data_IF_490617138718
#
_entry.id   IF_490617138718
#
_cell.length_a   1.000
_cell.length_b   1.000
_cell.length_c   1.000
_cell.angle_alpha   90.00
_cell.angle_beta   90.00
_cell.angle_gamma   90.00
#
_symmetry.space_group_name_H-M   'P 1'
#
loop_
_entity.id
_entity.type
_entity.pdbx_description
1 polymer ?
#
# COMPACT_ATOMS: atom_id res chain seq x y z
N UNK A 1 -9.73 7.62 0.34
CA UNK A 1 -8.74 7.28 1.62
C UNK A 1 -9.17 5.72 1.91
N UNK A 2 -8.48 5.11 2.15
CA UNK A 2 -8.10 3.80 3.15
C UNK A 2 -7.76 3.44 4.17
N UNK A 3 -8.02 2.59 5.08
CA UNK A 3 -7.54 2.53 6.40
C UNK A 3 -6.92 1.16 6.88
N UNK A 4 -5.59 1.73 7.25
CA UNK A 4 -4.86 0.03 6.97
C UNK A 4 -5.26 -0.96 8.11
N UNK A 5 -5.86 -0.05 8.99
CA UNK A 5 -6.32 -1.23 10.59
C UNK A 5 -7.94 -0.80 10.47
N UNK A 6 -8.91 -1.04 9.19
CA UNK A 6 -10.46 -0.55 9.57
C UNK A 6 -11.04 -1.09 11.09
N UNK A 7 -10.60 -1.97 11.92
CA UNK A 7 -11.12 -2.78 12.58
C UNK A 7 -11.20 -1.86 14.05
N UNK A 8 -10.00 -0.98 14.03
CA UNK A 8 -10.02 -0.28 14.99
C UNK A 8 -11.53 0.95 15.14
N UNK A 9 -11.56 1.01 13.64
CA UNK A 9 -12.87 2.27 13.78
C UNK A 9 -14.59 1.44 14.88
N UNK A 10 -14.32 0.25 14.92
CA UNK A 10 -15.28 -0.68 15.67
C UNK A 10 -15.06 0.18 17.06
N UNK A 11 -14.16 0.29 17.79
CA UNK A 11 -14.29 0.87 19.21
C UNK A 11 -14.30 2.49 19.03
N UNK A 12 -14.92 3.28 18.14
CA UNK A 12 -15.43 4.25 17.84
C UNK A 12 -17.21 4.45 18.86
N UNK A 13 -17.20 2.86 19.20
CA UNK A 13 -18.64 2.71 19.92
C UNK A 13 -18.50 3.01 21.67
N UNK A 14 -16.77 2.99 21.78
CA UNK A 14 -16.52 3.27 23.28
C UNK A 14 -16.82 4.27 23.55
N UNK A 15 -16.74 5.45 22.18
CA UNK A 15 -16.90 6.71 22.77
C UNK A 15 -18.38 6.84 23.16
N UNK A 16 -19.29 6.05 23.58
CA UNK A 16 -20.96 6.25 24.15
C UNK A 16 -20.25 6.14 25.66
N UNK A 17 -18.94 5.71 26.19
CA UNK A 17 -18.79 5.75 27.54
C UNK A 17 -18.56 7.24 28.18
N UNK A 18 -17.85 7.94 27.66
CA UNK A 18 -17.74 9.57 28.16
C UNK A 18 -18.94 10.06 28.25
N UNK A 19 -19.83 10.24 26.79
CA UNK A 19 -21.14 10.43 27.00
C UNK A 19 -21.94 9.78 28.32
N UNK A 20 -22.37 8.40 28.32
CA UNK A 20 -22.57 7.87 29.38
C UNK A 20 -22.36 8.42 31.07
N UNK A 21 -21.28 8.59 31.06
CA UNK A 21 -20.41 9.11 32.23
C UNK A 21 -21.14 10.52 32.55
N UNK A 22 -21.13 11.42 31.41
CA UNK A 22 -21.29 12.87 31.55
C UNK A 22 -22.88 12.74 31.65
N UNK A 23 -23.80 11.98 31.70
CA UNK A 23 -25.07 11.89 31.35
C UNK A 23 -25.73 11.77 32.86
N UNK A 24 -24.69 10.43 33.21
CA UNK A 24 -24.95 9.62 35.21
C UNK A 24 -24.11 10.41 35.60
N UNK A 25 -23.89 11.40 35.82
CA UNK A 25 -22.50 12.59 36.61
C UNK A 25 -24.02 12.88 37.68
N UNK A 26 -24.68 11.99 38.19
CA UNK A 26 -25.34 12.43 39.72
C UNK A 26 -24.51 13.73 40.07
N UNK A 27 -25.09 14.87 40.57
CA UNK A 27 -24.30 16.09 41.22
C UNK A 27 -25.48 15.33 42.59
N UNK A 28 -24.62 15.13 43.54
CA UNK A 28 -24.98 14.88 44.88
C UNK A 28 -24.89 15.86 45.53
N UNK A 29 -26.56 16.84 45.52
CA UNK A 29 -26.87 17.82 46.33
C UNK A 29 -26.81 17.77 47.71
N UNK A 30 -25.84 18.90 48.48
CA UNK A 30 -25.81 18.41 50.19
C UNK A 30 -26.64 19.94 50.08
N UNK A 31 -27.54 19.69 51.03
CA UNK A 31 -28.78 20.58 51.18
C UNK A 31 -28.03 21.78 52.77
N UNK A 32 -27.62 22.56 52.30
CA UNK A 32 -27.17 24.06 53.23
C UNK A 32 -28.17 24.70 53.98
N UNK A 33 -28.34 25.11 54.75
CA UNK A 33 -29.67 25.60 55.19
C UNK A 33 -29.01 27.12 55.36
N UNK A 34 -29.45 28.70 54.24
CA UNK A 34 -29.37 29.75 54.80
C UNK A 34 -30.08 30.98 54.78
N UNK A 35 -29.71 31.74 55.36
CA UNK A 35 -30.73 32.28 55.93
C UNK A 35 -31.17 33.85 54.86
N UNK A 36 -30.41 33.70 53.74
CA UNK A 36 -31.02 34.90 52.82
C UNK A 36 -30.57 34.06 51.49
N UNK A 37 -31.72 33.70 50.99
CA UNK A 37 -32.06 33.27 49.87
C UNK A 37 -32.05 34.12 48.37
N UNK A 38 -32.39 35.55 48.85
CA UNK A 38 -32.76 36.33 47.61
C UNK A 38 -31.67 36.76 47.42
N UNK A 39 -30.29 36.59 48.09
CA UNK A 39 -28.74 37.51 47.50
C UNK A 39 -28.19 35.94 46.49
N UNK A 40 -28.67 34.91 47.04
CA UNK A 40 -28.00 33.23 46.73
C UNK A 40 -28.60 33.28 45.13
N UNK A 41 -29.54 33.42 45.03
CA UNK A 41 -30.77 33.21 43.42
C UNK A 41 -30.22 34.01 42.53
N UNK A 42 -29.65 35.00 43.10
CA UNK A 42 -29.00 36.26 41.82
C UNK A 42 -27.51 35.27 40.91
N UNK A 43 -26.81 35.33 42.37
CA UNK A 43 -25.33 34.78 42.01
C UNK A 43 -25.80 33.12 41.19
N UNK A 44 -26.36 32.43 41.53
CA UNK A 44 -26.79 30.87 41.23
C UNK A 44 -27.28 31.11 39.75
N UNK A 45 -28.13 31.65 39.47
CA UNK A 45 -28.10 31.95 38.37
C UNK A 45 -27.25 32.45 37.18
N UNK A 46 -26.19 33.50 37.82
CA UNK A 46 -24.98 33.55 37.13
C UNK A 46 -24.14 32.75 36.79
N UNK A 47 -24.28 31.77 37.54
CA UNK A 47 -23.25 30.86 37.27
C UNK A 47 -23.34 29.44 36.89
N UNK A 48 -24.36 29.33 36.58
CA UNK A 48 -25.45 28.05 36.55
C UNK A 48 -25.21 28.33 34.51
N UNK A 49 -24.88 29.27 33.89
CA UNK A 49 -24.63 29.44 32.47
C UNK A 49 -23.50 28.78 32.06
N UNK A 50 -22.57 29.42 33.06
CA UNK A 50 -20.86 29.41 33.04
C UNK A 50 -20.55 27.75 33.00
N UNK A 51 -21.66 27.31 33.90
CA UNK A 51 -20.67 26.02 34.79
C UNK A 51 -21.48 24.75 33.60
N UNK A 52 -22.48 25.11 32.97
CA UNK A 52 -23.04 24.44 31.88
C UNK A 52 -22.28 24.44 30.63
N UNK A 53 -21.75 25.48 30.06
CA UNK A 53 -21.10 25.75 28.92
C UNK A 53 -20.03 24.43 28.94
N UNK A 54 -19.10 25.19 30.33
CA UNK A 54 -17.86 24.35 30.46
C UNK A 54 -17.69 22.75 30.59
N UNK A 55 -18.89 22.49 31.15
CA UNK A 55 -19.21 20.83 31.04
C UNK A 55 -19.45 20.49 29.56
N UNK A 56 -19.93 20.95 28.78
CA UNK A 56 -20.11 20.34 27.37
C UNK A 56 -18.86 20.74 26.95
N UNK A 57 -18.23 21.87 26.94
CA UNK A 57 -16.46 21.92 26.51
C UNK A 57 -15.70 20.71 26.41
N UNK A 58 -15.85 20.50 27.73
CA UNK A 58 -14.89 19.38 28.50
C UNK A 58 -15.37 18.27 28.07
N UNK A 59 -16.72 17.98 27.66
CA UNK A 59 -17.39 16.47 26.69
C UNK A 59 -16.92 16.44 25.51
N UNK A 60 -17.32 17.66 24.87
CA UNK A 60 -16.25 17.45 23.51
C UNK A 60 -14.76 17.47 23.53
N UNK A 61 -13.89 17.63 24.05
CA UNK A 61 -12.96 17.90 24.34
C UNK A 61 -12.01 16.56 24.15
N UNK A 62 -12.80 15.35 25.28
CA UNK A 62 -12.74 14.49 25.82
C UNK A 62 -12.76 13.65 24.44
N UNK A 63 -14.10 13.89 23.68
CA UNK A 63 -14.77 13.20 22.22
C UNK A 63 -13.50 12.85 21.64
N UNK A 64 -13.49 15.01 21.19
CA UNK A 64 -12.21 14.74 20.04
C UNK A 64 -10.71 13.63 20.71
N UNK A 65 -10.45 13.80 21.35
CA UNK A 65 -9.45 13.00 22.19
C UNK A 65 -9.26 11.83 21.65
N UNK A 66 -10.66 11.15 22.27
CA UNK A 66 -10.50 9.87 22.09
C UNK A 66 -10.68 9.42 20.31
N UNK A 67 -11.72 10.21 19.30
CA UNK A 67 -11.59 9.99 18.44
C UNK A 67 -10.33 10.24 17.88
N UNK A 68 -9.50 11.22 18.09
CA UNK A 68 -8.17 11.41 16.80
C UNK A 68 -7.20 10.36 17.75
N UNK A 69 -7.14 10.01 19.10
CA UNK A 69 -6.66 8.69 18.94
C UNK A 69 -6.65 7.45 18.20
N UNK A 70 -8.16 7.13 18.43
CA UNK A 70 -8.74 6.17 17.42
C UNK A 70 -8.14 6.26 16.04
N UNK A 71 -8.47 7.65 15.53
CA UNK A 71 -8.16 7.90 13.96
C UNK A 71 -6.44 7.36 13.45
N UNK A 72 -5.26 8.30 14.64
CA UNK A 72 -4.11 7.57 14.88
C UNK A 72 -3.94 6.18 14.38
N UNK A 73 -4.60 5.36 15.28
CA UNK A 73 -4.15 4.02 14.99
C UNK A 73 -4.95 3.32 14.56
N UNK A 74 -5.63 3.93 13.69
CA UNK A 74 -6.45 3.71 12.39
C UNK A 74 -5.75 3.61 11.07
N UNK A 75 -4.38 4.29 11.33
CA UNK A 75 -3.67 4.77 10.12
C UNK A 75 -4.21 5.20 8.59
N UNK A 76 -5.05 6.03 8.55
CA UNK A 76 -5.56 6.80 7.32
C UNK A 76 -4.28 6.90 6.07
N UNK A 77 -4.27 6.54 5.03
CA UNK A 77 -3.61 6.60 4.24
C UNK A 77 -4.40 6.86 2.67
N UNK A 78 -3.84 7.48 2.25
CA UNK A 78 -4.46 8.30 0.63
C UNK A 78 -3.36 6.93 -0.42
N UNK A 79 -4.24 5.68 -0.42
CA UNK A 79 -4.34 5.32 -1.88
C UNK A 79 -4.01 5.82 -3.07
N UNK A 80 -3.24 6.32 -3.53
CA UNK A 80 -3.39 6.48 -5.09
C UNK A 80 -3.37 5.50 -5.26
N UNK A 81 -4.70 5.22 -5.92
CA UNK A 81 -5.39 4.31 -6.88
C UNK A 81 -4.29 3.40 -7.66
N UNK A 82 -3.33 3.01 -7.31
CA UNK A 82 -2.13 2.47 -8.33
C UNK A 82 -2.70 1.08 -8.79
N UNK A 83 -3.81 0.48 -8.49
CA UNK A 83 -4.29 -0.69 -9.15
C UNK A 83 -4.99 -0.16 -10.49
N UNK A 84 -4.91 0.95 -10.53
CA UNK A 84 -5.92 1.40 -11.95
C UNK A 84 -5.01 2.28 -12.97
N UNK A 85 -4.13 2.77 -12.38
CA UNK A 85 -2.76 2.82 -13.31
C UNK A 85 -2.32 2.01 -14.05
N UNK A 86 -2.55 1.90 -15.66
CA UNK A 86 -1.45 0.82 -16.53
C UNK A 86 -0.27 0.95 -16.01
N UNK A 87 0.40 -0.24 -15.28
CA UNK A 87 1.78 -0.16 -14.91
C UNK A 87 2.23 -1.04 -16.19
N UNK A 88 3.46 -0.59 -16.34
CA UNK A 88 4.55 -1.06 -17.10
C UNK A 88 5.39 -2.06 -16.36
N UNK A 89 5.52 -3.38 -16.60
CA UNK A 89 6.57 -4.45 -16.20
C UNK A 89 7.18 -4.69 -17.16
N UNK A 90 8.62 -4.40 -16.60
CA UNK A 90 9.69 -4.69 -17.39
C UNK A 90 10.14 -6.66 -17.37
N UNK A 91 9.98 -7.23 -18.30
CA UNK A 91 10.17 -8.57 -18.65
C UNK A 91 12.10 -9.07 -19.16
N UNK A 92 12.63 -9.22 -18.31
CA UNK A 92 13.91 -10.06 -18.88
C UNK A 92 13.88 -11.44 -18.59
N UNK A 93 13.73 -11.79 -20.28
CA UNK A 93 13.69 -13.72 -20.18
C UNK A 93 14.74 -13.87 -21.15
N UNK A 94 15.93 -15.01 -20.63
CA UNK A 94 17.09 -15.37 -20.39
C UNK A 94 16.65 -16.59 -21.91
N UNK A 95 17.68 -16.19 -23.40
CA UNK A 95 17.37 -17.00 -24.31
C UNK A 95 18.07 -18.15 -24.57
N UNK A 96 19.55 -18.03 -23.90
CA UNK A 96 20.59 -18.82 -23.78
C UNK A 96 20.40 -19.86 -24.11
N UNK A 97 21.55 -21.03 -24.83
CA UNK A 97 21.09 -22.01 -25.09
C UNK A 97 21.17 -23.38 -24.14
N UNK A 98 21.27 -22.68 -22.83
CA UNK A 98 21.76 -23.72 -21.68
C UNK A 98 19.77 -23.69 -21.36
N UNK A 99 18.83 -22.59 -21.40
CA UNK A 99 17.46 -23.33 -21.24
C UNK A 99 16.74 -23.61 -22.55
N UNK A 100 17.32 -24.53 -23.18
CA UNK A 100 17.03 -25.52 -23.88
C UNK A 100 17.11 -27.49 -23.53
N UNK A 101 17.59 -27.30 -22.46
CA UNK A 101 17.63 -28.41 -21.28
C UNK A 101 16.22 -28.51 -20.68
N UNK A 102 16.31 -29.82 -20.63
CA UNK A 102 14.73 -30.36 -19.75
C UNK A 102 14.89 -30.92 -18.58
N UNK A 103 14.23 -29.72 -17.72
CA UNK A 103 13.56 -29.70 -16.54
C UNK A 103 12.82 -30.89 -15.80
N UNK A 104 12.31 -31.15 -14.92
CA UNK A 104 11.10 -31.96 -14.46
C UNK A 104 10.02 -31.85 -15.09
N UNK A 105 9.64 -30.57 -15.63
CA UNK A 105 8.68 -29.99 -16.42
C UNK A 105 8.44 -30.14 -18.06
N UNK A 106 9.47 -30.32 -18.59
CA UNK A 106 10.33 -30.36 -19.39
C UNK A 106 10.95 -29.00 -20.35
N UNK A 107 10.71 -28.58 -21.24
CA UNK A 107 12.34 -27.49 -21.75
C UNK A 107 11.93 -26.20 -20.66
N UNK A 108 12.76 -26.03 -20.11
CA UNK A 108 12.51 -24.52 -19.47
C UNK A 108 12.57 -23.30 -19.87
N UNK A 109 12.74 -23.39 -21.25
CA UNK A 109 12.41 -21.56 -21.83
C UNK A 109 10.56 -22.18 -22.07
N UNK A 110 10.27 -23.39 -22.61
CA UNK A 110 8.75 -23.32 -22.88
C UNK A 110 7.93 -23.29 -21.17
N UNK A 111 8.42 -23.32 -19.66
CA UNK A 111 7.99 -23.58 -18.80
C UNK A 111 8.02 -22.31 -18.32
N UNK A 112 9.03 -21.49 -18.67
CA UNK A 112 9.19 -19.94 -18.28
C UNK A 112 8.42 -19.24 -19.42
N UNK A 113 8.18 -19.36 -20.81
CA UNK A 113 7.08 -18.53 -21.12
C UNK A 113 5.89 -19.15 -21.15
N UNK A 114 5.45 -20.03 -20.41
CA UNK A 114 3.99 -20.59 -19.85
C UNK A 114 3.86 -19.76 -18.55
N UNK A 115 4.95 -19.82 -17.50
CA UNK A 115 4.77 -18.98 -16.34
C UNK A 115 4.69 -17.25 -16.85
N UNK A 116 5.27 -17.08 -17.65
CA UNK A 116 4.86 -15.45 -17.97
C UNK A 116 3.69 -15.52 -18.34
N UNK A 117 3.16 -16.15 -19.30
CA UNK A 117 1.59 -16.08 -20.32
C UNK A 117 0.77 -16.00 -18.66
N UNK A 118 0.75 -17.08 -18.04
CA UNK A 118 0.01 -17.01 -17.10
C UNK A 118 0.01 -16.16 -15.74
N UNK A 119 1.03 -15.26 -15.45
CA UNK A 119 0.94 -14.39 -14.52
C UNK A 119 0.76 -13.17 -14.98
N UNK A 120 0.90 -12.57 -16.19
CA UNK A 120 0.55 -11.17 -16.89
C UNK A 120 -0.87 -11.23 -16.89
N UNK A 121 -1.34 -9.49 -16.96
CA UNK A 121 -2.69 -8.93 -16.67
C UNK A 121 -2.88 -8.51 -17.98
N UNK A 122 -4.41 -8.16 -18.34
CA UNK A 122 -4.42 -7.48 -19.51
C UNK A 122 -4.64 -5.85 -19.32
N UNK A 123 -4.44 -5.75 -18.13
CA UNK A 123 -4.66 -4.27 -17.58
C UNK A 123 -3.35 -3.75 -17.67
N UNK A 124 -2.23 -4.23 -17.51
CA UNK A 124 -1.14 -3.75 -17.57
C UNK A 124 -0.26 -3.60 -18.83
N UNK A 125 0.70 -2.93 -19.16
CA UNK A 125 2.22 -3.10 -20.46
C UNK A 125 2.84 -3.67 -20.28
N UNK A 126 4.08 -4.18 -20.88
CA UNK A 126 4.44 -5.02 -20.65
C UNK A 126 6.32 -4.63 -21.53
N UNK A 127 7.16 -4.72 -21.30
CA UNK A 127 8.38 -3.96 -21.56
C UNK A 127 8.94 -5.95 -21.54
N UNK A 128 9.77 -6.36 -22.55
CA UNK A 128 10.04 -7.82 -23.03
C UNK A 128 11.76 -7.27 -23.58
N UNK A 129 12.90 -7.65 -22.43
CA UNK A 129 13.77 -7.91 -23.33
C UNK A 129 14.46 -9.57 -22.87
N UNK A 130 14.76 -9.90 -24.33
CA UNK A 130 15.44 -11.28 -24.43
C UNK A 130 16.83 -11.24 -24.70
N UNK A 131 17.90 -12.07 -25.14
CA UNK A 131 19.33 -11.97 -25.11
C UNK A 131 19.16 -11.17 -26.40
N UNK A 132 18.63 -11.64 -27.72
CA UNK A 132 18.78 -10.95 -28.75
C UNK A 132 17.35 -9.80 -29.41
N UNK A 133 16.52 -9.35 -28.54
CA UNK A 133 15.62 -8.72 -28.79
C UNK A 133 15.02 -7.88 -27.41
N UNK A 134 14.73 -6.60 -28.15
CA UNK A 134 13.96 -5.93 -27.12
C UNK A 134 12.32 -5.39 -27.68
N UNK A 135 11.53 -5.12 -27.23
CA UNK A 135 10.11 -5.27 -27.34
C UNK A 135 9.60 -4.14 -26.00
N UNK A 136 9.36 -2.52 -26.23
CA UNK A 136 8.90 -1.81 -25.06
C UNK A 136 7.89 -1.27 -25.31
N UNK A 137 6.90 -1.53 -24.24
CA UNK A 137 5.64 -1.02 -24.03
C UNK A 137 4.80 -1.70 -24.93
N UNK A 138 4.44 -3.14 -24.61
CA UNK A 138 3.76 -4.20 -25.07
C UNK A 138 2.54 -4.37 -24.79
N UNK A 139 1.39 -5.01 -25.12
CA UNK A 139 0.40 -5.22 -24.93
C UNK A 139 0.75 -7.09 -24.49
N UNK A 140 -0.56 -7.57 -23.32
CA UNK A 140 -0.40 -9.12 -23.19
C UNK A 140 -0.46 -9.56 -24.58
N UNK A 141 -1.34 -9.79 -25.28
CA UNK A 141 -1.41 -10.05 -26.61
C UNK A 141 -0.48 -10.35 -27.22
N UNK A 142 0.38 -9.21 -27.52
CA UNK A 142 1.24 -9.15 -28.46
C UNK A 142 2.63 -9.89 -27.77
N UNK A 143 2.86 -9.65 -26.17
CA UNK A 143 3.56 -10.87 -25.66
C UNK A 143 3.23 -11.55 -25.43
N UNK A 144 2.31 -12.20 -25.54
CA UNK A 144 2.11 -13.97 -25.85
C UNK A 144 2.46 -14.28 -27.05
N UNK A 145 2.46 -13.64 -28.19
CA UNK A 145 2.43 -13.97 -29.82
C UNK A 145 4.06 -13.86 -29.98
N UNK A 146 5.08 -13.05 -29.31
CA UNK A 146 6.21 -13.06 -28.95
C UNK A 146 7.24 -13.70 -28.65
N UNK A 147 6.20 -14.55 -27.37
CA UNK A 147 7.13 -15.57 -26.05
C UNK A 147 6.71 -16.85 -27.49
N UNK A 148 5.74 -16.72 -27.90
CA UNK A 148 5.53 -18.06 -28.44
C UNK A 148 6.20 -18.27 -29.41
N UNK A 149 7.09 -17.36 -30.29
CA UNK A 149 7.90 -17.71 -31.23
C UNK A 149 9.29 -17.46 -30.80
N UNK A 150 9.81 -17.11 -29.54
CA UNK A 150 10.56 -16.67 -29.16
C UNK A 150 11.58 -18.50 -29.08
N UNK A 151 12.81 -18.21 -29.58
CA UNK A 151 14.02 -19.26 -29.60
C UNK A 151 14.97 -18.87 -29.01
N UNK A 152 15.98 -20.02 -28.61
CA UNK A 152 17.23 -19.96 -27.96
C UNK A 152 18.23 -19.36 -28.63
N UNK A 153 19.38 -18.45 -28.43
CA UNK A 153 19.94 -17.84 -29.43
C UNK A 153 21.52 -18.57 -28.43
N UNK A 154 22.63 -18.33 -29.07
CA UNK A 154 23.66 -18.53 -28.31
C UNK A 154 24.55 -17.22 -27.46
N UNK A 155 23.23 -15.94 -28.62
CA UNK A 155 24.31 -14.42 -27.32
C UNK A 155 23.97 -14.48 -25.93
N UNK A 156 24.66 -14.01 -25.46
CA UNK A 156 24.76 -13.94 -23.99
C UNK A 156 24.83 -12.57 -23.50
N UNK A 157 23.69 -11.98 -22.30
CA UNK A 157 23.44 -10.52 -22.07
C UNK A 157 24.42 -10.79 -20.19
N UNK A 158 25.11 -9.99 -19.94
CA UNK A 158 25.77 -9.67 -18.62
C UNK A 158 24.52 -9.25 -18.19
N UNK A 159 23.89 -9.81 -17.11
CA UNK A 159 22.90 -9.37 -15.59
C UNK A 159 23.26 -8.32 -15.41
N UNK A 160 24.38 -7.46 -15.08
CA UNK A 160 24.92 -6.48 -15.47
C UNK A 160 23.93 -5.06 -15.91
N UNK A 161 24.05 -5.89 -17.25
CA UNK A 161 23.87 -4.63 -18.27
C UNK A 161 22.47 -4.27 -18.47
N UNK A 162 21.94 -5.62 -17.94
CA UNK A 162 19.92 -5.46 -17.36
C UNK A 162 19.87 -4.85 -16.51
N UNK A 163 20.24 -4.71 -15.17
CA UNK A 163 20.36 -4.04 -14.26
C UNK A 163 20.79 -2.49 -14.44
N UNK A 164 21.61 -2.08 -15.05
CA UNK A 164 21.82 -0.82 -15.79
C UNK A 164 20.56 -0.43 -16.56
N UNK A 165 19.95 -1.10 -17.37
CA UNK A 165 19.34 -0.88 -17.81
C UNK A 165 17.47 -0.72 -17.83
N UNK A 166 17.43 -1.59 -16.51
CA UNK A 166 16.21 -1.24 -15.21
C UNK A 166 16.27 -0.24 -14.36
N UNK A 167 17.62 0.19 -14.05
CA UNK A 167 17.72 1.64 -13.74
C UNK A 167 17.56 2.49 -14.02
N UNK A 168 17.89 2.39 -15.62
CA UNK A 168 18.15 3.78 -16.78
C UNK A 168 16.47 3.93 -16.57
N UNK A 169 15.82 2.84 -16.78
CA UNK A 169 13.87 3.07 -16.76
C UNK A 169 13.29 3.52 -15.88
N UNK A 170 13.81 3.13 -14.89
CA UNK A 170 13.39 4.29 -13.04
C UNK A 170 13.63 5.12 -13.21
N UNK A 171 14.57 5.92 -13.67
CA UNK A 171 15.16 7.02 -13.89
C UNK A 171 14.38 7.95 -14.68
N UNK A 172 13.90 7.30 -15.56
CA UNK A 172 12.84 8.21 -16.47
C UNK A 172 11.62 8.02 -16.45
N UNK A 173 10.99 6.71 -15.76
CA UNK A 173 9.31 7.02 -15.54
C UNK A 173 9.18 6.26 -14.08
N UNK A 174 9.98 6.96 -13.06
CA UNK A 174 9.30 6.42 -11.98
C UNK A 174 8.42 6.08 -11.26
N UNK A 175 7.13 7.29 -11.73
CA UNK A 175 5.84 6.59 -11.54
C UNK A 175 4.56 5.51 -12.39
N UNK A 176 5.07 4.83 -13.25
CA UNK A 176 4.67 4.27 -14.23
C UNK A 176 5.06 2.92 -14.22
N UNK A 177 6.41 2.44 -13.78
CA UNK A 177 7.24 1.41 -13.78
C UNK A 177 6.01 0.61 -12.36
N UNK A 178 6.03 -0.68 -13.09
CA UNK A 178 5.29 -2.25 -12.16
C UNK A 178 6.86 -2.86 -11.95
N UNK A 179 6.70 -4.34 -11.61
CA UNK A 179 7.28 -5.14 -11.42
C UNK A 179 8.72 -5.69 -12.19
N UNK A 180 9.95 -5.41 -11.98
CA UNK A 180 11.23 -6.02 -12.74
C UNK A 180 10.61 -7.45 -12.56
N UNK A 181 11.10 -8.16 -13.32
CA UNK A 181 11.17 -9.82 -13.43
C UNK A 181 12.53 -10.38 -14.19
N UNK A 182 13.29 -10.90 -13.58
CA UNK A 182 14.12 -11.44 -14.12
C UNK A 182 13.90 -13.04 -13.95
N UNK A 183 14.52 -13.75 -15.26
CA UNK A 183 14.18 -15.12 -15.71
C UNK A 183 15.45 -15.29 -16.04
N UNK A 184 15.87 -16.77 -15.91
CA UNK A 184 17.03 -17.04 -16.01
C UNK A 184 17.67 -18.26 -15.38
N UNK A 185 18.42 -19.16 -15.75
CA UNK A 185 18.96 -20.45 -15.05
C UNK A 185 20.13 -20.25 -14.09
N UNK A 186 20.47 -18.49 -14.09
CA UNK A 186 21.41 -18.36 -13.12
C UNK A 186 22.66 -18.87 -12.88
N UNK A 187 23.31 -19.40 -14.16
CA UNK A 187 24.61 -20.25 -13.91
C UNK A 187 25.70 -19.35 -13.24
N UNK A 188 26.69 -19.79 -12.47
CA UNK A 188 27.72 -19.08 -11.54
C UNK A 188 28.11 -18.64 -12.60
N UNK A 189 28.00 -18.80 -13.46
CA UNK A 189 29.43 -17.37 -14.61
C UNK A 189 29.56 -15.86 -14.18
N UNK A 190 28.35 -15.41 -13.44
CA UNK A 190 27.84 -13.65 -13.46
C UNK A 190 28.53 -13.09 -11.87
N UNK A 191 29.64 -12.73 -11.58
CA UNK A 191 29.76 -12.38 -10.86
C UNK A 191 28.70 -10.65 -10.44
N UNK A 192 27.50 -11.36 -10.08
CA UNK A 192 26.47 -9.64 -9.67
C UNK A 192 27.12 -9.42 -8.22
N UNK A 193 27.22 -8.49 -7.90
CA UNK A 193 27.11 -7.81 -6.53
C UNK A 193 26.18 -7.29 -6.89
N UNK A 194 25.27 -7.50 -5.70
CA UNK A 194 23.77 -6.89 -5.51
C UNK A 194 24.35 -6.10 -4.69
N UNK A 195 24.91 -4.82 -5.16
CA UNK A 195 24.76 -3.64 -3.80
C UNK A 195 23.73 -3.47 -3.89
N UNK A 196 22.87 -3.34 -3.35
CA UNK A 196 21.39 -2.47 -2.97
C UNK A 196 20.96 -1.75 -3.81
N UNK A 197 20.12 -2.79 -4.08
CA UNK A 197 18.74 -3.21 -4.65
C UNK A 197 17.64 -2.50 -4.10
N UNK A 198 17.54 -1.61 -2.99
CA UNK A 198 16.56 -0.67 -2.39
C UNK A 198 15.04 -0.73 -3.31
N UNK A 199 13.88 -1.33 -2.88
CA UNK A 199 12.83 -0.68 -3.39
C UNK A 199 12.57 1.13 -3.63
#
# INVERSE_FOLDING_TARGET
MQFKNPDILYFLVLLIIPILVHLFHLQKFTKVAFTNVAFLQKIIQQNRKSSRLKKWLLLCVRMLLFSAILFAFSQPYISENEANKKQEHFIYLDTSLSLNSKGDKGDLLKVAVQEIIENTSDKNSYTLQTNSDYYPNISKSELKNILQKVKTTSEKIAISTILLKIRKLHKNKSNTLGKNILISDFQNNYEVEFTNVTP
#
